data_IF_684777353483
#
_entry.id   IF_684777353483
#
_cell.length_a   1.000
_cell.length_b   1.000
_cell.length_c   1.000
_cell.angle_alpha   90.00
_cell.angle_beta   90.00
_cell.angle_gamma   90.00
#
_symmetry.space_group_name_H-M   'P 1'
#
loop_
_entity.id
_entity.type
_entity.pdbx_description
1 polymer ?
#
# COMPACT_ATOMS: atom_id res chain seq x y z
N UNK A 1 7.26 -0.92 7.59
CA UNK A 1 6.82 -1.92 6.70
C UNK A 1 6.18 -2.42 7.41
N UNK A 2 4.61 -2.77 7.02
CA UNK A 2 3.70 -3.65 7.40
C UNK A 2 3.24 -4.97 6.65
N UNK A 3 2.97 -6.19 7.01
CA UNK A 3 2.69 -7.26 6.41
C UNK A 3 1.33 -7.80 7.27
N UNK A 4 0.84 -7.58 6.13
CA UNK A 4 -1.07 -8.06 6.29
C UNK A 4 -1.20 -9.47 5.79
N UNK A 5 -1.11 -11.06 6.54
CA UNK A 5 -1.51 -12.23 6.25
C UNK A 5 -2.82 -12.13 5.67
N UNK A 6 -3.54 -13.03 4.25
CA UNK A 6 -4.78 -13.04 4.32
C UNK A 6 -4.86 -14.83 4.07
N UNK A 7 -5.94 -15.34 3.90
CA UNK A 7 -6.12 -16.77 3.23
C UNK A 7 -5.66 -17.16 2.29
N UNK A 8 -5.10 -18.39 1.80
CA UNK A 8 -4.02 -18.72 0.65
C UNK A 8 -5.14 -18.63 -0.48
N UNK A 9 -4.78 -17.53 -1.02
CA UNK A 9 -5.41 -17.09 -2.51
C UNK A 9 -4.85 -17.16 -4.13
N UNK A 10 -4.46 -18.40 -4.16
CA UNK A 10 -3.30 -18.17 -5.18
C UNK A 10 -3.97 -17.44 -6.59
N UNK A 11 -4.97 -17.52 -6.82
CA UNK A 11 -5.97 -16.46 -8.45
C UNK A 11 -6.13 -15.41 -7.80
N UNK A 12 -5.76 -14.92 -6.92
CA UNK A 12 -5.71 -12.91 -6.47
C UNK A 12 -4.21 -12.33 -7.39
N UNK A 13 -4.91 -11.67 -8.07
CA UNK A 13 -3.63 -10.51 -8.87
C UNK A 13 -3.52 -9.82 -8.53
N UNK A 14 -2.45 -9.00 -8.73
CA UNK A 14 -2.41 -7.67 -8.24
C UNK A 14 -3.29 -7.08 -9.02
N UNK A 15 -3.66 -6.67 -10.11
CA UNK A 15 -4.85 -6.27 -10.58
C UNK A 15 -5.84 -5.99 -9.82
N UNK A 16 -6.10 -6.99 -9.77
CA UNK A 16 -7.78 -7.93 -9.10
C UNK A 16 -7.63 -6.91 -7.48
N UNK A 17 -6.36 -7.09 -6.92
CA UNK A 17 -6.38 -6.26 -5.50
C UNK A 17 -6.15 -4.75 -5.33
N UNK A 18 -5.65 -4.24 -6.74
CA UNK A 18 -5.46 -3.04 -7.08
C UNK A 18 -7.05 -2.73 -7.41
N UNK A 19 -7.72 -3.19 -7.99
CA UNK A 19 -9.46 -2.80 -8.18
C UNK A 19 -10.14 -2.71 -6.53
N UNK A 20 -9.99 -3.69 -6.09
CA UNK A 20 -10.62 -3.78 -4.59
C UNK A 20 -10.46 -2.70 -4.11
N UNK A 21 -8.84 -2.78 -3.85
CA UNK A 21 -8.30 -1.05 -3.10
C UNK A 21 -9.23 0.03 -3.74
N UNK A 22 -9.48 0.18 -5.28
CA UNK A 22 -10.07 1.28 -5.81
C UNK A 22 -11.40 1.60 -5.25
N UNK A 23 -11.90 0.52 -5.52
CA UNK A 23 -13.22 0.66 -5.14
C UNK A 23 -14.05 1.10 -4.09
N UNK A 24 -12.70 0.55 -2.92
CA UNK A 24 -12.70 0.90 -1.37
C UNK A 24 -12.42 2.87 -1.13
N UNK A 25 -11.15 2.87 -1.92
CA UNK A 25 -10.61 4.20 -1.65
C UNK A 25 -10.45 5.27 -2.36
N UNK A 26 -11.38 4.80 -3.83
CA UNK A 26 -11.08 5.88 -4.62
C UNK A 26 -11.44 7.61 -4.23
N UNK A 27 -12.18 7.46 -3.31
CA UNK A 27 -12.86 8.83 -2.61
C UNK A 27 -11.60 9.46 -1.67
N UNK A 28 -10.97 8.72 -0.76
CA UNK A 28 -9.96 9.56 -0.56
C UNK A 28 -8.61 8.96 -0.41
N UNK A 29 -8.43 8.25 -1.42
CA UNK A 29 -6.96 8.14 -1.81
C UNK A 29 -6.98 7.53 -3.54
N UNK A 30 -5.75 8.04 -3.92
CA UNK A 30 -5.25 7.66 -5.66
C UNK A 30 -4.77 6.59 -5.90
N UNK A 31 -5.24 5.56 -6.41
CA UNK A 31 -4.47 4.14 -6.36
C UNK A 31 -4.33 4.07 -8.41
N UNK A 32 -2.79 3.89 -8.23
CA UNK A 32 -2.18 3.53 -9.41
C UNK A 32 -1.34 2.39 -9.68
N UNK A 33 -1.22 1.83 -10.79
CA UNK A 33 -0.11 0.84 -10.86
C UNK A 33 1.33 1.30 -10.70
N UNK A 34 1.90 0.61 -10.23
CA UNK A 34 3.51 0.96 -9.69
C UNK A 34 4.55 0.22 -11.01
N UNK A 35 5.37 1.07 -11.18
CA UNK A 35 6.27 0.69 -12.60
C UNK A 35 7.90 0.82 -11.62
N UNK A 36 7.64 -0.12 -10.48
CA UNK A 36 9.05 -0.22 -9.25
C UNK A 36 8.78 -1.56 -9.33
N UNK A 37 9.92 -2.00 -9.35
CA UNK A 37 9.81 -4.21 -9.73
C UNK A 37 9.21 -4.39 -8.11
N UNK A 38 9.41 -3.63 -7.25
CA UNK A 38 9.48 -3.84 -5.56
C UNK A 38 7.87 -3.48 -4.99
N UNK A 39 6.99 -2.74 -6.11
CA UNK A 39 5.75 -2.69 -5.37
C UNK A 39 4.42 -2.81 -7.15
N UNK A 40 3.36 -3.58 -6.43
CA UNK A 40 2.59 -3.80 -7.59
C UNK A 40 1.57 -2.31 -8.00
N UNK A 41 1.06 -1.82 -7.21
CA UNK A 41 0.49 -0.88 -6.95
C UNK A 41 0.74 0.36 -5.82
N UNK A 42 0.61 1.77 -5.85
CA UNK A 42 0.66 2.73 -5.04
C UNK A 42 -0.96 3.11 -4.73
N UNK A 43 -0.63 3.23 -3.38
CA UNK A 43 -2.29 3.89 -2.68
C UNK A 43 -1.78 5.38 -2.00
N UNK A 44 -2.09 6.45 -2.70
CA UNK A 44 -1.64 7.90 -2.59
C UNK A 44 -2.82 8.65 -1.74
N UNK A 45 -2.19 9.44 -0.69
CA UNK A 45 -3.05 10.19 -0.10
C UNK A 45 -3.18 11.66 -0.20
N UNK A 46 -1.78 12.05 -0.68
CA UNK A 46 -1.18 13.55 -0.99
C UNK A 46 0.36 13.45 -1.25
N UNK A 47 1.02 14.15 -2.00
CA UNK A 47 2.34 14.33 -2.23
C UNK A 47 3.58 13.67 -1.28
N UNK A 48 2.88 13.99 -0.45
CA UNK A 48 4.01 13.81 1.00
C UNK A 48 3.63 12.27 1.78
N UNK A 49 2.56 11.75 1.44
CA UNK A 49 2.44 10.33 1.96
C UNK A 49 1.34 9.39 0.84
N UNK A 50 1.70 8.22 0.81
CA UNK A 50 1.80 7.11 0.25
C UNK A 50 2.59 5.96 0.74
N UNK A 51 1.36 4.81 0.17
CA UNK A 51 1.98 3.37 0.70
C UNK A 51 1.69 2.63 -0.44
N UNK A 52 3.10 1.68 -0.94
CA UNK A 52 3.13 1.11 -1.79
C UNK A 52 2.92 -0.54 -1.28
N UNK A 53 2.03 -1.15 -2.50
CA UNK A 53 1.26 -2.41 -1.86
C UNK A 53 2.25 -3.20 -2.76
N UNK A 54 2.19 -4.59 -2.30
CA UNK A 54 3.10 -5.43 -3.00
C UNK A 54 1.95 -7.17 -2.58
N UNK A 55 1.77 -7.68 -3.82
CA UNK A 55 1.12 -8.95 -3.36
C UNK A 55 2.37 -9.67 -3.41
N UNK A 56 2.40 -11.01 -2.32
CA UNK A 56 3.39 -12.23 -2.18
C UNK A 56 2.26 -13.03 -2.03
N UNK A 57 2.65 -14.14 -2.93
CA UNK A 57 2.16 -15.90 -2.95
C UNK A 57 3.17 -16.48 -2.48
N UNK A 58 3.06 -17.32 -1.49
CA UNK A 58 3.75 -17.93 -0.96
C UNK A 58 3.45 -19.68 -0.88
N UNK A 59 3.73 -20.30 -0.78
CA UNK A 59 2.75 -21.97 -1.10
C UNK A 59 1.99 -22.02 0.36
N UNK A 60 2.53 -21.33 1.41
CA UNK A 60 1.42 -21.39 2.62
C UNK A 60 0.41 -20.46 2.73
N UNK A 61 0.73 -19.26 1.75
CA UNK A 61 -0.15 -18.17 2.16
C UNK A 61 -0.46 -16.92 1.20
N UNK A 62 -1.24 -15.93 1.20
CA UNK A 62 -1.49 -14.99 0.35
C UNK A 62 -0.98 -13.66 1.46
N UNK A 63 0.20 -12.67 0.79
CA UNK A 63 0.28 -11.48 2.03
C UNK A 63 0.66 -10.32 1.16
N UNK A 64 0.23 -9.39 1.76
CA UNK A 64 0.23 -7.86 1.32
C UNK A 64 1.40 -7.07 2.23
N UNK A 65 2.29 -6.67 1.25
CA UNK A 65 3.50 -5.88 1.77
C UNK A 65 3.00 -4.61 2.20
N UNK A 66 2.76 -4.07 3.03
CA UNK A 66 2.92 -1.89 2.73
C UNK A 66 4.31 -1.70 3.04
N UNK A 67 4.60 -0.51 2.02
CA UNK A 67 5.99 0.14 2.16
C UNK A 67 5.55 0.95 1.78
N UNK A 68 5.19 2.24 3.36
CA UNK A 68 5.94 3.50 3.60
C UNK A 68 6.52 4.26 2.83
N UNK A 69 6.12 5.77 2.10
CA UNK A 69 6.86 5.95 0.67
C UNK A 69 6.24 7.57 0.73
N UNK A 70 6.97 8.42 0.05
CA UNK A 70 6.80 9.73 -0.54
C UNK A 70 6.93 9.97 -1.53
N UNK A 71 5.44 9.99 -2.38
CA UNK A 71 5.76 9.74 -3.89
C UNK A 71 5.58 10.95 -4.60
N UNK A 72 6.12 11.69 -4.14
CA UNK A 72 6.42 13.21 -4.76
C UNK A 72 8.36 13.10 -4.69
N UNK A 73 8.59 12.94 -6.40
CA UNK A 73 10.17 12.92 -6.89
C UNK A 73 10.66 14.36 -6.12
N UNK A 74 9.68 15.48 -6.67
CA UNK A 74 10.62 16.81 -5.79
C UNK A 74 10.90 16.77 -4.58
N UNK A 75 9.98 16.14 -3.78
CA UNK A 75 9.76 16.84 -2.40
C UNK A 75 10.66 15.36 -1.56
N UNK A 76 11.24 14.30 -2.41
CA UNK A 76 11.84 13.68 -1.94
C UNK A 76 13.61 13.95 -2.26
N UNK A 77 13.76 14.91 -3.23
CA UNK A 77 14.78 15.42 -3.67
C UNK A 77 15.42 16.81 -2.27
N UNK A 78 14.70 17.46 -1.95
CA UNK A 78 14.44 18.50 -1.41
C UNK A 78 14.36 18.15 0.15
N UNK A 79 13.69 17.38 0.80
CA UNK A 79 13.52 16.94 2.00
C UNK A 79 14.28 15.65 2.36
N UNK A 80 15.07 15.39 1.45
CA UNK A 80 15.13 13.71 1.67
C UNK A 80 14.66 13.00 2.25
N UNK A 81 15.50 11.44 2.68
CA UNK A 81 14.74 10.26 3.34
C UNK A 81 14.52 10.15 4.84
N UNK A 82 15.44 11.10 5.34
CA UNK A 82 15.77 10.98 6.78
C UNK A 82 14.78 12.35 7.49
N UNK A 83 14.27 13.70 6.97
CA UNK A 83 13.28 14.13 7.23
C UNK A 83 12.26 13.84 7.34
N UNK A 84 11.56 13.45 5.98
CA UNK A 84 10.53 13.01 5.53
C UNK A 84 9.58 11.67 6.37
N UNK A 85 10.87 10.85 6.97
CA UNK A 85 10.78 9.77 8.00
C UNK A 85 9.95 10.23 8.91
N UNK A 86 10.92 11.27 9.73
CA UNK A 86 10.47 12.01 10.99
C UNK A 86 9.70 12.62 10.87
N UNK A 87 8.64 13.27 10.35
CA UNK A 87 7.77 14.12 10.10
C UNK A 87 6.54 12.97 9.92
N UNK A 88 6.70 12.31 8.56
CA UNK A 88 5.82 11.98 8.34
C UNK A 88 5.05 10.16 8.55
N UNK A 89 5.75 10.00 9.64
CA UNK A 89 6.18 8.45 10.35
C UNK A 89 4.64 8.15 11.07
N UNK A 90 4.18 9.59 11.63
CA UNK A 90 2.76 9.19 12.19
C UNK A 90 1.43 9.21 10.91
N UNK A 91 1.80 9.22 9.87
CA UNK A 91 0.70 9.55 8.54
C UNK A 91 0.65 8.48 7.96
N UNK A 92 2.15 7.91 7.75
CA UNK A 92 2.39 6.84 7.42
C UNK A 92 1.84 5.73 8.10
N UNK A 93 2.13 5.44 9.53
CA UNK A 93 1.59 4.70 10.40
C UNK A 93 -0.46 4.14 10.41
N UNK A 94 -1.20 5.35 10.47
CA UNK A 94 -2.55 5.38 10.28
C UNK A 94 -2.46 5.53 8.68
N UNK A 95 -2.27 5.14 7.78
CA UNK A 95 -1.89 4.73 6.40
C UNK A 95 -2.01 3.42 6.23
N UNK A 96 -0.86 2.69 7.14
CA UNK A 96 -0.82 1.36 7.12
C UNK A 96 -1.98 0.63 8.20
N UNK A 97 -2.55 1.21 9.08
CA UNK A 97 -3.36 0.67 9.88
C UNK A 97 -5.10 0.57 8.84
N UNK A 98 -5.06 2.09 8.04
CA UNK A 98 -6.75 2.02 7.67
C UNK A 98 -6.46 1.07 6.54
N UNK A 99 -5.44 0.50 5.93
CA UNK A 99 -4.94 -0.28 4.65
C UNK A 99 -5.21 -1.91 5.07
N UNK A 100 -4.82 -2.37 6.22
CA UNK A 100 -4.86 -3.06 7.03
C UNK A 100 -6.26 -3.88 7.37
N UNK A 101 -6.48 -2.56 8.25
CA UNK A 101 -8.04 -3.21 8.92
C UNK A 101 -9.14 -3.21 7.52
N UNK A 102 -8.76 -2.87 6.66
CA UNK A 102 -9.97 -3.03 4.92
C UNK A 102 -9.26 -4.29 4.74
N UNK A 103 -8.13 -4.90 4.51
CA UNK A 103 -7.80 -6.34 3.52
C UNK A 103 -8.32 -7.23 5.10
N UNK A 104 -8.60 -7.06 6.67
CA UNK A 104 -8.93 -7.95 7.41
C UNK A 104 -10.45 -8.37 6.98
N UNK A 105 -11.21 -6.84 6.73
CA UNK A 105 -12.71 -6.95 6.71
C UNK A 105 -13.30 -7.12 5.28
N UNK A 106 -12.69 -6.83 4.38
CA UNK A 106 -13.07 -6.94 2.87
C UNK A 106 -13.50 -8.65 2.49
N UNK A 107 -14.57 -8.50 2.10
CA UNK A 107 -15.14 -10.58 1.64
C UNK A 107 -14.33 -10.70 0.57
N UNK A 108 -13.79 -9.54 -0.41
CA UNK A 108 -12.60 -10.30 -1.59
C UNK A 108 -11.39 -10.74 -1.22
N UNK A 109 -10.87 -10.44 -0.01
CA UNK A 109 -9.64 -10.92 0.52
C UNK A 109 -9.74 -12.05 2.23
N UNK A 110 -11.52 -12.26 2.39
CA UNK A 110 -11.47 -13.65 3.55
C UNK A 110 -11.43 -14.56 2.19
#
# INVERSE_FOLDING_TARGET
>A
MAIVRVAHRPNLSPERAMYAFNRNFHREYKIYKSGVLMRDFVVKKNAWTGVGVKLKQEDNGTSFVFTAMMPSIILNILFGGVIAFLFLRPSWRAMERDVGAFIESAADFK
#
